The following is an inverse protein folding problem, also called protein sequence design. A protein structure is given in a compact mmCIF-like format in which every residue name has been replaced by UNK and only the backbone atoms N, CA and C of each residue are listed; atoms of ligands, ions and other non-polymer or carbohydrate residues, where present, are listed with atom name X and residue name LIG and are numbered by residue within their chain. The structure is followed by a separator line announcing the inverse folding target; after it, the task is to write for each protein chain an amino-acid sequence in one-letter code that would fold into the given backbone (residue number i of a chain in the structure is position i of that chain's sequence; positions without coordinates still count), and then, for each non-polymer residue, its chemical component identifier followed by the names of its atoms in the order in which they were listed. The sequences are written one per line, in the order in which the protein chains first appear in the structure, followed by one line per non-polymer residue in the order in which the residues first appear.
data_IF_687382728256
#
_entry.id   IF_687382728256
#
_cell.length_a   1.000
_cell.length_b   1.000
_cell.length_c   1.000
_cell.angle_alpha   90.00
_cell.angle_beta   90.00
_cell.angle_gamma   90.00
#
_symmetry.space_group_name_H-M   'P 1'
#
loop_
_entity.id
_entity.type
_entity.pdbx_description
1 polymer ?
#
# COMPACT_ATOMS: atom_id res chain seq x y z
N UNK A 1 -17.22 -16.41 -10.54
CA UNK A 1 -16.64 -16.58 -9.11
C UNK A 1 -17.57 -16.37 -7.85
N UNK A 2 -17.41 -17.36 -7.08
CA UNK A 2 -18.16 -16.95 -5.77
C UNK A 2 -17.94 -15.69 -5.35
N UNK A 3 -19.23 -14.96 -4.08
CA UNK A 3 -18.74 -13.96 -3.45
C UNK A 3 -17.25 -14.17 -2.57
N UNK A 4 -17.34 -14.84 -1.69
CA UNK A 4 -16.30 -14.90 -1.09
C UNK A 4 -14.63 -14.88 -1.69
N UNK A 5 -14.38 -15.43 -2.80
CA UNK A 5 -13.50 -15.59 -3.72
C UNK A 5 -13.39 -13.72 -4.36
N UNK A 6 -14.25 -13.09 -4.48
CA UNK A 6 -14.19 -11.25 -4.88
C UNK A 6 -13.86 -11.11 -3.65
N UNK A 7 -14.41 -11.04 -2.73
CA UNK A 7 -14.08 -10.40 -1.55
C UNK A 7 -12.39 -10.68 -0.70
N UNK A 8 -12.12 -12.12 -1.02
CA UNK A 8 -10.48 -12.11 -0.60
C UNK A 8 -9.60 -11.20 -1.92
N UNK A 9 -10.04 -11.60 -3.13
CA UNK A 9 -9.35 -10.62 -4.33
C UNK A 9 -9.21 -9.05 -3.70
N UNK A 10 -10.86 -8.61 -3.36
CA UNK A 10 -10.61 -7.02 -3.01
C UNK A 10 -10.18 -6.80 -1.77
N UNK A 11 -9.88 -7.36 -0.76
CA UNK A 11 -8.77 -7.19 0.32
C UNK A 11 -7.58 -7.41 0.09
N UNK A 12 -6.89 -8.49 -0.76
CA UNK A 12 -5.75 -8.36 -1.20
C UNK A 12 -5.26 -6.80 -1.99
N UNK A 13 -6.25 -6.74 -2.46
CA UNK A 13 -5.47 -5.09 -3.67
C UNK A 13 -5.45 -3.95 -2.72
N UNK A 14 -6.39 -4.21 -2.00
CA UNK A 14 -6.68 -2.70 -0.49
C UNK A 14 -5.52 -2.90 -0.24
N UNK A 15 -5.29 -3.88 0.61
CA UNK A 15 -3.72 -3.86 1.35
C UNK A 15 -2.42 -3.83 0.21
N UNK A 16 -2.23 -4.09 -0.76
CA UNK A 16 -1.20 -4.00 -1.72
C UNK A 16 -1.31 -2.26 -2.22
N UNK A 17 -2.21 -1.63 -2.18
CA UNK A 17 -2.40 -0.44 -2.59
C UNK A 17 -2.08 0.52 -1.60
N UNK A 18 -2.14 0.16 -0.15
CA UNK A 18 -1.52 0.50 0.79
C UNK A 18 -0.08 0.21 1.23
N UNK A 19 0.25 -0.75 0.93
CA UNK A 19 1.54 -0.96 0.91
C UNK A 19 2.56 -0.22 -0.17
N UNK A 20 2.08 0.10 -1.09
CA UNK A 20 2.28 1.13 -2.01
C UNK A 20 2.68 2.14 -1.42
N UNK A 21 1.71 2.97 -0.96
CA UNK A 21 1.90 4.10 -0.53
C UNK A 21 2.34 4.32 0.30
N UNK A 22 2.80 3.30 1.47
CA UNK A 22 3.21 3.56 2.91
C UNK A 22 5.37 2.89 2.08
N UNK A 23 5.12 2.20 1.56
CA UNK A 23 6.74 1.44 1.62
C UNK A 23 7.27 2.36 0.33
N UNK A 24 6.64 2.96 -0.40
CA UNK A 24 7.25 4.07 -2.21
C UNK A 24 7.95 5.45 -1.52
N UNK A 25 9.32 5.35 -1.46
CA UNK A 25 9.75 6.47 -1.25
C UNK A 25 9.81 7.79 -2.30
N UNK A 26 8.67 7.46 -3.49
CA UNK A 26 8.32 7.96 -5.23
C UNK A 26 6.89 8.50 -4.93
N UNK A 27 6.68 8.89 -5.73
CA UNK A 27 5.12 9.40 -6.16
C UNK A 27 4.17 8.03 -6.28
N UNK A 28 3.51 7.59 -5.31
CA UNK A 28 1.97 7.19 -5.39
C UNK A 28 0.95 8.21 -5.83
N UNK A 29 0.17 7.61 -6.84
CA UNK A 29 -1.56 8.25 -6.70
C UNK A 29 -2.54 7.68 -5.08
N UNK A 30 -2.96 8.62 -4.91
CA UNK A 30 -3.94 8.47 -3.57
C UNK A 30 -4.92 6.91 -3.67
N UNK A 31 -5.16 7.16 -5.16
CA UNK A 31 -6.11 6.16 -5.45
C UNK A 31 -5.56 4.80 -6.24
N UNK A 32 -4.40 4.58 -6.46
CA UNK A 32 -3.76 3.33 -6.99
C UNK A 32 -4.60 2.66 -7.78
N UNK A 33 -5.29 3.36 -8.90
CA UNK A 33 -6.34 2.32 -10.12
C UNK A 33 -6.03 2.20 -10.95
N UNK A 34 -5.40 0.80 -11.24
CA UNK A 34 -5.25 0.38 -12.78
C UNK A 34 -6.59 0.48 -13.96
N UNK A 35 -6.42 1.70 -14.92
CA UNK A 35 -7.57 2.07 -15.62
C UNK A 35 -6.31 1.76 -17.07
N UNK A 36 -7.49 1.03 -17.90
CA UNK A 36 -7.46 0.73 -19.25
C UNK A 36 -7.52 2.09 -20.18
N UNK A 37 -6.91 2.89 -21.02
CA UNK A 37 -7.44 3.77 -21.66
C UNK A 37 -9.00 3.69 -21.89
N UNK A 38 -9.14 2.30 -22.29
CA UNK A 38 -10.50 1.86 -23.34
C UNK A 38 -11.13 1.16 -22.29
N UNK A 39 -11.09 0.82 -21.00
CA UNK A 39 -11.48 -0.30 -20.15
C UNK A 39 -11.35 -2.05 -20.54
N UNK A 40 -10.53 -2.03 -22.04
CA UNK A 40 -10.00 -2.78 -22.44
C UNK A 40 -8.66 -3.11 -22.00
N UNK A 41 -7.98 -4.26 -21.66
CA UNK A 41 -6.37 -4.82 -22.02
C UNK A 41 -5.85 -4.19 -23.23
N UNK A 42 -5.22 -3.71 -23.16
CA UNK A 42 -4.22 -3.43 -24.79
C UNK A 42 -3.84 -4.77 -25.24
N UNK A 43 -3.98 -4.24 -26.34
CA UNK A 43 -3.44 -6.01 -26.90
C UNK A 43 -1.78 -5.61 -27.85
N UNK A 44 -1.59 -6.30 -26.55
CA UNK A 44 0.50 -7.18 -26.41
C UNK A 44 0.81 -8.31 -26.97
N UNK A 45 1.64 -7.92 -28.01
CA UNK A 45 2.20 -9.08 -29.15
C UNK A 45 2.94 -10.07 -28.06
N UNK A 46 3.48 -11.46 -27.94
CA UNK A 46 3.44 -12.10 -27.19
C UNK A 46 4.87 -11.63 -26.39
N UNK A 47 6.12 -11.02 -27.58
CA UNK A 47 7.22 -10.74 -27.28
C UNK A 47 7.36 -9.38 -26.80
N UNK A 48 6.31 -8.28 -26.50
CA UNK A 48 5.92 -7.07 -25.63
C UNK A 48 5.82 -7.49 -24.06
N UNK A 49 4.81 -8.85 -24.14
CA UNK A 49 4.34 -9.20 -22.83
C UNK A 49 5.93 -10.03 -21.83
N UNK A 50 6.38 -10.64 -22.93
CA UNK A 50 7.46 -11.19 -22.72
C UNK A 50 8.54 -10.14 -21.94
N UNK A 51 8.91 -9.25 -22.40
CA UNK A 51 9.76 -8.24 -22.30
C UNK A 51 9.56 -7.55 -20.92
N UNK A 52 7.98 -7.05 -20.69
CA UNK A 52 7.11 -6.50 -19.52
C UNK A 52 7.74 -7.54 -18.32
N UNK A 53 7.79 -8.90 -18.28
CA UNK A 53 7.45 -9.81 -17.29
C UNK A 53 9.01 -10.04 -16.84
N UNK A 54 9.80 -9.91 -18.20
CA UNK A 54 11.46 -9.89 -17.81
C UNK A 54 11.74 -8.78 -16.83
N UNK A 55 11.27 -7.55 -17.31
CA UNK A 55 12.03 -6.62 -16.54
C UNK A 55 11.21 -6.40 -15.02
N UNK A 56 10.02 -6.87 -15.02
CA UNK A 56 9.47 -6.51 -13.55
C UNK A 56 9.63 -7.64 -12.76
N UNK A 57 10.10 -9.04 -13.30
CA UNK A 57 10.82 -10.00 -12.47
C UNK A 57 12.33 -9.10 -11.88
N UNK A 58 13.05 -8.74 -13.17
CA UNK A 58 14.35 -8.24 -12.58
C UNK A 58 14.27 -6.76 -11.84
N UNK A 59 13.50 -5.98 -11.64
CA UNK A 59 13.28 -5.07 -11.15
C UNK A 59 13.46 -5.84 -9.49
N UNK A 60 12.03 -6.44 -9.75
CA UNK A 60 11.99 -7.17 -8.33
C UNK A 60 13.24 -7.69 -7.26
N UNK A 61 13.68 -8.19 -8.10
CA UNK A 61 15.55 -8.94 -7.73
C UNK A 61 16.39 -8.23 -6.99
N UNK A 62 16.46 -6.74 -7.88
CA UNK A 62 17.22 -5.73 -7.46
C UNK A 62 16.63 -4.85 -5.97
N UNK A 63 15.49 -4.73 -6.28
CA UNK A 63 14.81 -4.24 -5.34
C UNK A 63 15.08 -5.03 -3.89
N UNK A 64 15.21 -6.35 -3.73
CA UNK A 64 14.85 -7.20 -2.73
C UNK A 64 16.70 -7.66 -2.36
N UNK A 65 17.52 -7.13 -3.33
CA UNK A 65 19.03 -7.83 -3.15
C UNK A 65 19.47 -6.19 -2.94
N UNK A 66 18.96 -5.25 -3.24
CA UNK A 66 19.55 -3.87 -3.47
C UNK A 66 20.39 -3.82 -4.43
N UNK A 67 20.63 -4.17 -5.12
CA UNK A 67 22.37 -3.97 -5.45
C UNK A 67 22.05 -3.28 -7.07
N UNK A 68 21.41 -3.25 -7.82
CA UNK A 68 21.95 -1.87 -8.81
C UNK A 68 20.11 -1.14 -8.97
N UNK A 69 20.48 0.06 -8.85
CA UNK A 69 19.57 1.22 -8.06
C UNK A 69 19.29 1.70 -9.85
N UNK A 70 20.45 1.61 -10.37
CA UNK A 70 20.37 2.28 -12.08
C UNK A 70 19.74 1.71 -13.08
N UNK A 71 20.07 0.33 -13.00
CA UNK A 71 19.30 -0.47 -14.05
C UNK A 71 17.34 -0.66 -13.30
N UNK A 72 17.42 -0.56 -12.09
CA UNK A 72 16.12 -0.38 -11.43
C UNK A 72 15.26 0.68 -12.10
N UNK A 73 15.89 1.96 -12.61
CA UNK A 73 15.45 3.39 -12.96
C UNK A 73 15.30 3.09 -14.53
N UNK A 74 16.18 2.28 -15.23
CA UNK A 74 15.96 2.56 -16.42
C UNK A 74 14.79 1.58 -17.24
N UNK A 75 15.02 0.26 -16.59
CA UNK A 75 13.64 -0.89 -16.55
C UNK A 75 12.50 -0.21 -16.11
N UNK A 76 12.03 0.76 -15.36
CA UNK A 76 10.94 1.38 -15.03
C UNK A 76 10.84 2.78 -16.16
N UNK A 77 11.31 3.00 -16.59
CA UNK A 77 11.47 4.14 -17.62
C UNK A 77 11.00 3.25 -19.14
N UNK A 78 11.57 1.93 -19.47
CA UNK A 78 11.27 0.99 -20.33
C UNK A 78 9.76 0.32 -20.09
N UNK A 79 9.64 0.44 -18.85
CA UNK A 79 8.21 -0.37 -18.69
C UNK A 79 6.91 0.42 -19.08
N UNK A 80 7.31 1.90 -18.18
CA UNK A 80 6.79 3.12 -18.79
C UNK A 80 5.99 3.02 -20.61
N UNK A 81 7.70 3.21 -20.83
CA UNK A 81 7.44 3.36 -22.54
C UNK A 81 6.34 1.87 -23.10
N UNK A 82 6.96 0.81 -22.54
CA UNK A 82 5.57 -0.50 -22.69
C UNK A 82 4.28 -0.03 -22.71
N UNK A 83 3.94 0.07 -21.39
CA UNK A 83 2.88 0.32 -20.42
C UNK A 83 2.66 1.60 -20.01
N UNK A 84 2.08 2.98 -20.90
CA UNK A 84 2.19 4.03 -20.43
C UNK A 84 1.06 4.66 -19.16
N UNK A 85 0.41 3.63 -19.29
CA UNK A 85 -0.41 3.55 -18.41
C UNK A 85 0.31 3.57 -17.12
N UNK A 86 1.46 3.48 -16.95
CA UNK A 86 2.19 3.18 -15.50
C UNK A 86 1.94 4.58 -14.69
N UNK A 87 2.64 5.44 -15.78
CA UNK A 87 3.00 6.88 -15.63
C UNK A 87 2.03 7.93 -14.89
N UNK A 88 0.30 7.36 -14.81
CA UNK A 88 0.00 8.04 -14.01
C UNK A 88 -0.32 7.77 -12.71
N UNK A 89 0.33 6.04 -12.31
CA UNK A 89 -0.05 5.73 -11.14
C UNK A 89 1.07 5.77 -10.31
N UNK A 90 2.15 5.60 -10.91
CA UNK A 90 3.51 6.09 -10.39
C UNK A 90 4.52 6.36 -11.19
N UNK A 91 5.48 7.75 -10.68
CA UNK A 91 6.70 8.01 -11.16
C UNK A 91 7.30 6.68 -11.88
N UNK A 92 7.94 6.00 -10.60
CA UNK A 92 9.01 5.25 -10.86
C UNK A 92 8.60 3.63 -9.76
N UNK A 93 8.93 2.71 -10.02
CA UNK A 93 9.13 1.86 -9.25
C UNK A 93 10.16 1.32 -8.58
N UNK A 94 10.35 1.01 -7.03
CA UNK A 94 10.97 1.67 -6.39
C UNK A 94 10.75 1.10 -4.79
N UNK A 95 9.69 0.28 -4.91
CA UNK A 95 9.67 -0.89 -3.67
C UNK A 95 8.60 -1.74 -4.26
N UNK A 96 8.58 -3.23 -3.65
CA UNK A 96 8.66 -4.35 -3.91
C UNK A 96 6.77 -4.71 -4.18
N UNK A 97 6.36 -4.20 -3.34
CA UNK A 97 4.87 -3.94 -3.73
C UNK A 97 4.38 -3.55 -5.23
N UNK A 98 4.77 -2.24 -5.27
CA UNK A 98 4.60 -1.85 -6.67
C UNK A 98 4.82 -2.35 -7.62
N UNK A 99 6.15 -3.55 -7.67
CA UNK A 99 5.72 -4.39 -8.81
C UNK A 99 4.94 -5.21 -8.74
N UNK A 100 4.50 -5.93 -7.50
CA UNK A 100 3.24 -6.93 -6.76
C UNK A 100 2.24 -6.42 -7.42
N UNK A 101 1.68 -4.96 -7.03
CA UNK A 101 0.66 -4.52 -7.69
C UNK A 101 0.41 -4.11 -9.38
N UNK A 102 1.46 -4.41 -9.97
CA UNK A 102 1.94 -4.40 -11.48
C UNK A 102 1.11 -5.46 -12.23
N UNK A 103 2.39 -6.35 -11.20
CA UNK A 103 2.21 -7.89 -11.81
C UNK A 103 0.42 -8.79 -11.65
N UNK A 104 -0.34 -8.45 -10.23
CA UNK A 104 -1.53 -8.34 -10.17
C UNK A 104 -2.40 -8.07 -11.28
N UNK A 105 -2.22 -6.69 -11.94
CA UNK A 105 -3.04 -6.31 -12.07
C UNK A 105 -2.61 -7.39 -14.17
N UNK A 106 -1.74 -7.03 -14.00
CA UNK A 106 -1.31 -7.64 -15.41
C UNK A 106 -1.78 -9.36 -15.61
N UNK A 107 -1.52 -10.10 -14.49
CA UNK A 107 -2.03 -11.21 -14.50
C UNK A 107 -3.44 -11.73 -14.61
N UNK A 108 -4.38 -10.85 -14.54
CA UNK A 108 -5.70 -10.83 -15.17
C UNK A 108 -6.08 -11.06 -16.47
N UNK A 109 -4.90 -10.42 -17.39
CA UNK A 109 -5.39 -10.39 -18.99
C UNK A 109 -3.75 -10.90 -19.68
N UNK A 110 -3.27 -11.54 -18.75
CA UNK A 110 -1.51 -11.75 -19.74
C UNK A 110 -1.24 -12.97 -18.75
N UNK A 111 -1.43 -13.76 -19.96
CA UNK A 111 -0.74 -15.46 -18.61
C UNK A 111 0.71 -15.03 -18.51
N UNK A 112 1.25 -15.49 -17.53
CA UNK A 112 2.57 -15.68 -17.05
C UNK A 112 3.26 -16.12 -17.92
N UNK A 113 4.66 -16.19 -18.08
CA UNK A 113 5.21 -16.75 -19.17
C UNK A 113 5.69 -18.02 -18.40
N UNK A 114 5.47 -19.46 -19.16
CA UNK A 114 5.43 -20.52 -18.49
C UNK A 114 7.24 -20.81 -18.87
N UNK A 115 8.16 -19.94 -18.19
CA UNK A 115 9.49 -20.04 -18.53
C UNK A 115 10.28 -20.72 -16.72
N UNK A 116 10.39 -21.26 -16.51
CA UNK A 116 11.42 -21.71 -15.54
C UNK A 116 11.97 -20.96 -14.51
N UNK A 117 12.58 -19.65 -15.33
CA UNK A 117 13.18 -19.19 -14.67
C UNK A 117 12.35 -17.58 -14.36
N UNK A 118 11.06 -17.62 -15.01
CA UNK A 118 10.55 -16.30 -14.60
C UNK A 118 9.45 -16.88 -13.66
N UNK A 119 9.31 -18.52 -13.60
CA UNK A 119 8.09 -18.87 -12.50
C UNK A 119 8.96 -18.87 -11.43
N UNK A 120 9.95 -19.30 -10.91
CA UNK A 120 10.98 -19.10 -9.82
C UNK A 120 10.85 -17.62 -9.31
N UNK A 121 11.28 -17.13 -9.77
CA UNK A 121 11.59 -15.54 -9.36
C UNK A 121 9.71 -14.81 -9.54
N UNK A 122 8.36 -15.60 -10.10
CA UNK A 122 6.99 -14.85 -9.72
C UNK A 122 6.64 -15.56 -8.58
N UNK A 123 7.60 -16.45 -7.80
CA UNK A 123 7.01 -16.91 -6.75
C UNK A 123 6.88 -15.53 -5.12
N UNK A 124 6.27 -14.66 -5.67
CA UNK A 124 6.24 -13.19 -5.56
C UNK A 124 5.12 -12.78 -4.86
N UNK A 125 4.18 -13.25 -4.98
CA UNK A 125 2.78 -13.42 -3.87
C UNK A 125 3.60 -13.78 -2.29
N UNK A 126 4.35 -15.08 -2.65
CA UNK A 126 5.13 -15.54 -1.22
C UNK A 126 6.20 -14.38 -0.71
N UNK A 127 6.63 -13.81 -1.75
CA UNK A 127 7.63 -12.60 -0.85
C UNK A 127 6.72 -11.51 -0.35
N UNK A 128 5.66 -10.81 -0.91
CA UNK A 128 4.50 -9.68 -0.28
C UNK A 128 4.02 -10.42 0.98
N UNK A 129 3.72 -11.39 0.68
CA UNK A 129 2.91 -12.09 2.05
C UNK A 129 4.09 -12.50 3.15
N UNK A 130 5.28 -12.62 2.93
CA UNK A 130 5.99 -12.78 3.41
C UNK A 130 7.11 -11.19 4.31
N UNK A 131 6.93 -10.75 3.25
CA UNK A 131 7.27 -8.85 3.74
C UNK A 131 5.80 -8.31 4.46
N UNK A 132 4.84 -8.19 4.47
CA UNK A 132 3.41 -8.46 4.87
C UNK A 132 3.45 -9.27 6.20
N UNK A 133 3.78 -10.44 6.47
CA UNK A 133 4.36 -11.24 7.67
C UNK A 133 4.86 -10.53 8.62
N UNK A 134 6.18 -9.91 7.79
CA UNK A 134 7.60 -9.14 8.76
C UNK A 134 6.49 -7.81 9.46
N UNK A 135 5.31 -7.53 8.77
CA UNK A 135 4.58 -5.97 9.78
C UNK A 135 4.13 -6.15 11.18
N UNK A 136 3.94 -7.96 11.36
CA UNK A 136 3.15 -8.67 12.58
C UNK A 136 2.23 -7.98 13.21
N UNK A 137 1.57 -6.95 12.41
CA UNK A 137 -0.01 -6.58 12.88
C UNK A 137 -1.12 -7.69 11.85
N UNK A 138 -2.45 -7.77 12.30
CA UNK A 138 -3.47 -7.75 11.80
C UNK A 138 -3.84 -7.20 11.38
N UNK A 139 -3.96 -6.58 9.54
CA UNK A 139 -4.18 -5.98 9.11
C UNK A 139 -5.59 -6.53 7.93
N UNK A 140 -7.04 -5.65 8.60
CA UNK A 140 -8.20 -6.18 7.59
C UNK A 140 -8.86 -5.03 6.93
N UNK A 141 -9.07 -5.25 5.95
CA UNK A 141 -10.01 -4.10 5.49
C UNK A 141 -11.29 -4.05 5.95
N UNK A 142 -12.04 -2.70 5.98
CA UNK A 142 -13.36 -2.51 5.87
C UNK A 142 -14.25 -2.54 4.63
N UNK A 143 -15.06 -3.08 4.90
CA UNK A 143 -16.37 -3.11 3.83
C UNK A 143 -17.00 -1.43 3.84
N UNK A 144 -16.88 -0.87 2.90
CA UNK A 144 -17.35 0.45 2.61
C UNK A 144 -18.86 0.68 3.21
N UNK A 145 -19.28 -0.42 3.42
CA UNK A 145 -21.05 -0.74 3.28
C UNK A 145 -21.30 -0.87 5.13
N UNK A 146 -20.30 -1.28 5.84
CA UNK A 146 -20.07 -1.91 7.15
C UNK A 146 -20.27 0.13 8.13
N UNK A 147 -20.79 -0.40 9.25
CA UNK A 147 -21.06 0.80 10.33
C UNK A 147 -20.15 1.01 10.44
N UNK A 148 -18.91 0.44 11.14
CA UNK A 148 -17.80 0.89 11.07
C UNK A 148 -16.99 1.80 10.39
N UNK A 149 -17.02 1.46 9.19
CA UNK A 149 -16.35 2.36 7.80
C UNK A 149 -17.30 3.82 7.74
N UNK A 150 -18.91 3.85 7.98
CA UNK A 150 -19.49 4.70 7.99
C UNK A 150 -19.86 5.84 9.14
N UNK A 151 -19.49 5.04 10.38
CA UNK A 151 -18.45 5.77 11.88
C UNK A 151 -17.06 6.67 11.59
N UNK A 152 -16.28 6.01 11.03
CA UNK A 152 -14.97 6.68 10.75
C UNK A 152 -14.89 8.08 9.63
N UNK A 153 -15.70 7.84 8.64
CA UNK A 153 -16.50 8.82 7.44
C UNK A 153 -16.84 10.26 8.23
N UNK A 154 -18.07 9.67 9.41
CA UNK A 154 -19.04 10.41 9.86
C UNK A 154 -18.26 11.24 10.72
N UNK A 155 -16.67 11.00 11.77
CA UNK A 155 -16.00 11.84 12.46
C UNK A 155 -14.84 11.90 11.87
N UNK A 156 -14.79 11.69 10.62
CA UNK A 156 -13.99 12.19 9.72
C UNK A 156 -14.47 14.17 8.71
N UNK A 157 -15.59 13.67 8.50
CA UNK A 157 -16.31 15.02 8.39
C UNK A 157 -16.57 16.23 9.35
N UNK A 158 -16.49 15.82 10.47
CA UNK A 158 -17.12 16.61 11.86
C UNK A 158 -15.94 17.71 11.72
N UNK A 159 -14.55 17.40 11.22
CA UNK A 159 -13.60 18.22 10.46
C UNK A 159 -13.85 19.15 9.03
N UNK A 160 -14.09 20.64 9.37
CA UNK A 160 -14.95 21.06 8.39
C UNK A 160 -13.32 21.48 7.12
N UNK A 161 -12.63 21.78 7.83
CA UNK A 161 -10.72 21.70 6.65
C UNK A 161 -10.67 20.89 6.18
N UNK A 162 -11.53 19.17 6.63
CA UNK A 162 -11.15 18.63 5.50
C UNK A 162 -11.56 17.90 4.47
N UNK A 163 -12.65 19.06 4.10
CA UNK A 163 -13.74 18.51 3.53
C UNK A 163 -14.22 18.83 1.70
N UNK A 164 -12.60 18.73 1.46
CA UNK A 164 -11.95 18.30 0.13
C UNK A 164 -11.39 16.82 -0.25
N UNK A 165 -11.56 16.31 1.16
CA UNK A 165 -10.97 15.07 1.29
C UNK A 165 -11.85 13.89 1.57
N UNK A 166 -11.88 12.81 0.66
CA UNK A 166 -12.82 11.42 0.83
C UNK A 166 -11.74 10.43 1.46
N UNK A 167 -12.49 9.23 2.34
CA UNK A 167 -12.06 8.33 2.74
C UNK A 167 -12.08 7.74 1.80
N UNK A 168 -10.91 6.58 1.08
CA UNK A 168 -11.60 5.88 0.15
C UNK A 168 -11.35 4.51 0.62
N UNK A 169 -9.84 4.28 1.91
CA UNK A 169 -10.08 2.85 2.27
C UNK A 169 -9.72 3.14 3.59
N UNK A 170 -10.54 2.27 4.67
CA UNK A 170 -10.10 2.29 6.16
C UNK A 170 -10.03 0.73 6.50
N UNK A 171 -8.72 0.36 7.24
CA UNK A 171 -8.51 -0.81 7.69
C UNK A 171 -8.25 -0.83 9.14
N UNK A 172 -9.04 -2.26 9.56
CA UNK A 172 -9.23 -2.58 10.86
C UNK A 172 -7.15 -2.97 11.00
N UNK A 173 -6.54 -2.61 12.61
CA UNK A 173 -5.30 -2.51 12.26
C UNK A 173 -5.10 -3.22 13.89
N UNK A 174 -5.05 -4.55 14.40
CA UNK A 174 -4.66 -5.11 15.40
C UNK A 174 -2.95 -5.71 15.72
N UNK A 175 -2.55 -4.57 16.68
CA UNK A 175 -1.17 -5.17 17.14
C UNK A 175 -0.95 -5.61 18.32
N UNK A 176 -0.07 -7.09 18.23
CA UNK A 176 -0.83 -7.98 19.24
C UNK A 176 0.01 -7.95 20.84
N UNK A 177 0.30 -6.07 20.80
CA UNK A 177 1.29 -5.56 22.31
C UNK A 177 0.16 -5.35 22.88
N UNK A 178 -1.10 -4.34 22.43
CA UNK A 178 -1.67 -3.58 22.74
C UNK A 178 -2.69 -3.81 23.83
N UNK A 179 -3.45 -4.74 24.01
CA UNK A 179 -4.31 -4.82 24.44
C UNK A 179 -5.10 -5.18 25.80
N UNK A 180 -4.18 -5.49 26.41
CA UNK A 180 -4.60 -5.53 27.60
C UNK A 180 -4.81 -4.35 29.03
N UNK A 181 -3.49 -3.52 28.59
CA UNK A 181 -3.50 -2.17 29.47
C UNK A 181 -3.84 -1.22 28.80
N UNK A 182 -4.83 -1.35 28.27
CA UNK A 182 -5.85 -0.22 27.55
C UNK A 182 -7.13 -0.20 28.10
N UNK A 183 -7.36 -1.50 28.17
CA UNK A 183 -8.81 -2.22 28.86
C UNK A 183 -9.41 -1.13 30.06
N UNK A 184 -7.48 -0.85 31.18
CA UNK A 184 -7.85 -0.13 32.54
C UNK A 184 -8.11 0.80 32.55
N UNK A 185 -8.08 1.85 31.63
CA UNK A 185 -8.07 2.98 31.46
C UNK A 185 -9.94 3.89 31.59
N UNK A 186 -9.88 4.78 31.96
CA UNK A 186 -11.56 5.19 32.00
C UNK A 186 -11.73 6.42 30.95
N UNK A 187 -10.72 6.87 30.56
CA UNK A 187 -11.21 8.14 29.32
C UNK A 187 -10.47 7.62 27.96
N UNK A 188 -11.17 6.81 27.69
CA UNK A 188 -10.80 6.14 26.26
C UNK A 188 -11.37 7.30 25.25
N UNK A 189 -10.50 7.45 24.18
CA UNK A 189 -10.86 8.59 23.13
C UNK A 189 -10.65 7.55 21.66
N UNK A 190 -11.41 8.14 20.97
CA UNK A 190 -10.60 7.87 19.70
C UNK A 190 -9.99 9.38 19.12
N UNK A 191 -8.87 8.83 18.07
CA UNK A 191 -8.14 10.09 18.21
C UNK A 191 -7.46 9.97 16.55
N UNK A 192 -7.26 11.01 16.35
CA UNK A 192 -6.81 11.00 14.86
C UNK A 192 -4.83 10.93 15.55
N UNK A 193 -4.15 10.50 14.18
CA UNK A 193 -2.61 10.71 14.27
C UNK A 193 -2.24 10.08 12.81
N UNK A 194 -1.47 11.30 12.30
CA UNK A 194 -1.04 11.17 10.87
C UNK A 194 -0.10 10.95 11.17
N UNK A 195 0.74 10.54 9.95
CA UNK A 195 2.27 10.16 10.17
C UNK A 195 2.60 9.90 8.39
N UNK A 196 4.12 10.59 8.07
CA UNK A 196 4.42 10.84 6.80
C UNK A 196 5.55 9.62 6.19
N UNK A 197 5.62 9.86 5.09
CA UNK A 197 6.34 8.34 4.84
C UNK A 197 6.23 7.22 4.79
N UNK A 198 7.34 6.83 5.18
CA UNK A 198 8.38 5.14 5.54
C UNK A 198 7.76 4.89 6.87
N UNK A 199 7.45 6.16 7.84
CA UNK A 199 7.08 5.49 9.44
C UNK A 199 5.69 4.92 9.89
N UNK A 200 4.86 4.34 8.98
CA UNK A 200 4.17 3.61 8.48
C UNK A 200 4.14 2.02 8.81
N UNK A 201 5.31 1.50 8.37
CA UNK A 201 5.84 0.18 8.38
C UNK A 201 6.85 -0.01 10.01
N UNK A 202 7.44 1.41 10.69
CA UNK A 202 7.51 1.04 12.29
C UNK A 202 6.52 1.15 12.96
N UNK A 203 5.15 1.77 12.94
CA UNK A 203 4.08 2.04 13.49
C UNK A 203 3.01 0.41 13.72
N UNK A 204 3.19 -0.18 12.28
CA UNK A 204 2.50 -1.22 12.06
C UNK A 204 3.07 -2.46 12.80
N UNK A 205 4.44 -2.40 12.77
CA UNK A 205 5.29 -3.75 13.03
C UNK A 205 5.60 -3.31 14.58
N UNK A 206 5.80 -2.35 15.51
CA UNK A 206 5.90 -1.94 16.58
C UNK A 206 5.14 -1.22 17.57
N UNK A 207 3.89 -0.56 17.29
CA UNK A 207 2.96 1.03 17.60
C UNK A 207 3.90 2.04 17.40
N UNK A 208 2.76 2.62 17.98
CA UNK A 208 3.36 4.33 17.98
C UNK A 208 4.58 4.45 19.68
N UNK A 209 6.10 4.45 19.18
CA UNK A 209 6.73 4.34 20.09
C UNK A 209 7.05 5.79 20.19
N UNK A 210 7.15 6.58 21.81
CA UNK A 210 7.83 7.47 21.78
C UNK A 210 9.43 7.38 21.61
N UNK A 211 10.54 6.35 21.34
CA UNK A 211 11.87 6.33 20.84
C UNK A 211 12.20 6.11 19.44
N UNK A 212 10.93 6.23 18.69
CA UNK A 212 10.94 6.53 17.31
C UNK A 212 9.84 8.25 16.87
N UNK A 213 9.66 8.59 17.98
CA UNK A 213 8.74 9.34 17.67
C UNK A 213 9.46 11.17 17.14
N UNK A 214 9.19 12.01 16.69
CA UNK A 214 9.56 13.19 16.16
C UNK A 214 9.46 14.44 17.58
N UNK A 215 10.40 14.75 17.82
CA UNK A 215 10.59 15.76 19.01
C UNK A 215 9.47 16.77 18.30
N UNK A 216 7.68 16.46 19.03
CA UNK A 216 6.75 17.89 18.95
C UNK A 216 6.81 18.73 19.42
N UNK A 217 5.57 19.33 20.11
CA UNK A 217 5.34 21.27 20.29
C UNK A 217 5.95 20.78 21.97
N UNK A 218 5.84 20.14 22.57
CA UNK A 218 5.81 19.52 24.21
C UNK A 218 7.68 18.46 24.29
N UNK A 219 8.02 18.21 23.41
CA UNK A 219 9.21 17.38 23.21
C UNK A 219 9.11 15.72 22.66
N UNK A 220 9.33 15.18 23.43
CA UNK A 220 9.50 13.61 22.78
C UNK A 220 8.14 12.82 23.33
N UNK A 221 7.08 12.80 22.06
CA UNK A 221 5.84 11.85 22.35
C UNK A 221 5.24 11.23 21.55
N UNK A 222 4.43 10.72 21.74
CA UNK A 222 2.95 10.11 21.16
C UNK A 222 2.00 11.35 20.57
N UNK A 223 1.55 12.13 19.55
CA UNK A 223 0.61 13.02 19.84
C UNK A 223 -0.81 12.69 18.95
N UNK A 224 -2.09 13.28 19.12
CA UNK A 224 -2.96 13.18 18.93
C UNK A 224 -3.88 14.07 18.98
N UNK A 225 -4.75 14.27 17.69
CA UNK A 225 -5.74 15.48 17.67
C UNK A 225 -7.39 15.27 17.81
N UNK A 226 -8.23 15.36 17.88
CA UNK A 226 -9.50 15.05 17.81
C UNK A 226 -10.16 15.96 16.29
N UNK A 227 -9.30 16.54 15.39
CA UNK A 227 -9.60 16.93 14.42
C UNK A 227 -8.12 16.52 13.15
N UNK A 228 -8.96 16.06 12.12
CA UNK A 228 -7.93 15.69 11.10
C UNK A 228 -7.14 16.46 10.48
N UNK A 229 -7.33 17.46 10.39
CA UNK A 229 -6.41 18.16 9.68
C UNK A 229 -5.05 18.81 10.81
N UNK A 230 -5.43 19.03 11.95
CA UNK A 230 -4.80 19.19 13.21
C UNK A 230 -3.59 17.80 13.55
N UNK A 231 -4.15 16.82 13.01
CA UNK A 231 -3.57 15.66 13.20
C UNK A 231 -1.66 15.36 12.02
N UNK A 232 -2.29 16.20 10.85
CA UNK A 232 -1.24 16.34 9.88
C UNK A 232 -0.51 17.80 10.12
N UNK A 233 -0.53 18.43 11.02
CA UNK A 233 0.10 19.25 11.57
C UNK A 233 1.07 19.36 12.45
N UNK A 234 0.87 18.24 13.47
CA UNK A 234 1.24 18.07 14.89
C UNK A 234 2.28 16.71 14.22
N UNK A 235 2.61 16.00 13.25
CA UNK A 235 2.89 14.94 12.91
C UNK A 235 4.09 15.06 11.83
#
# INVERSE_FOLDING_TARGET
MSSEYRDIVLAHNDILQLFCIITSRRRCTSHLEWKWPSGKPRKLSKFSARQIWRKLAYILEQLATQVDRTKIREYSFQLAMLLPELAHVFDQIDCLCKVGFIMDALTKYYNAPSSTFEVNRMALRTFVDEYFTQLQCDLRPLSSDSLEFSRITDYWKLDKSAKDWKVVHAFRIQNKIECRAFLQLKNRKLLWHASSGNNWVTIFRYGLCIEHANHGLYGAGVYFADMVCESLFIS
#
